data_IF_189507079205
#
_entry.id   IF_189507079205
#
_cell.length_a   1.000
_cell.length_b   1.000
_cell.length_c   1.000
_cell.angle_alpha   90.00
_cell.angle_beta   90.00
_cell.angle_gamma   90.00
#
_symmetry.space_group_name_H-M   'P 1'
#
loop_
_entity.id
_entity.type
_entity.pdbx_description
1 polymer ?
#
# COMPACT_ATOMS: atom_id res chain seq x y z
N UNK A 1 7.24 -19.69 43.01
CA UNK A 1 7.66 -18.45 42.24
C UNK A 1 9.13 -18.69 43.19
N UNK A 2 10.21 -18.91 42.78
CA UNK A 2 11.33 -19.08 43.36
C UNK A 2 11.63 -17.90 44.56
N UNK A 3 12.39 -18.09 45.79
CA UNK A 3 12.58 -16.91 46.42
C UNK A 3 13.51 -16.12 45.79
N UNK A 4 14.41 -16.10 45.13
CA UNK A 4 15.21 -15.64 43.92
C UNK A 4 14.56 -14.51 42.91
N UNK A 5 13.06 -15.07 42.12
CA UNK A 5 12.30 -13.76 41.74
C UNK A 5 11.85 -12.79 42.60
N UNK A 6 11.71 -13.26 44.20
CA UNK A 6 11.08 -12.24 44.68
C UNK A 6 11.62 -11.30 45.51
N UNK A 7 12.88 -11.62 45.71
CA UNK A 7 14.21 -10.67 45.89
C UNK A 7 14.78 -9.91 44.55
N UNK A 8 14.33 -9.96 43.48
CA UNK A 8 14.83 -9.69 42.51
C UNK A 8 13.84 -8.12 42.48
N UNK A 9 12.11 -8.86 41.99
CA UNK A 9 11.32 -8.06 41.95
C UNK A 9 11.69 -6.92 43.55
N UNK A 10 11.68 -7.08 44.27
CA UNK A 10 11.62 -6.16 45.47
C UNK A 10 12.62 -5.23 45.30
N UNK A 11 14.06 -5.51 44.51
CA UNK A 11 15.03 -4.83 44.65
C UNK A 11 15.00 -3.89 43.44
N UNK A 12 14.26 -4.12 42.62
CA UNK A 12 13.79 -3.23 41.29
C UNK A 12 12.71 -2.21 41.67
N UNK A 13 11.54 -3.16 42.67
CA UNK A 13 10.93 -1.80 43.33
C UNK A 13 11.32 -0.93 44.11
N UNK A 14 11.95 -1.00 44.66
CA UNK A 14 12.98 -0.44 45.84
C UNK A 14 13.82 0.92 44.70
N UNK A 15 14.28 0.45 43.87
CA UNK A 15 15.17 1.12 43.30
C UNK A 15 14.22 2.26 42.59
N UNK A 16 12.84 1.85 41.42
CA UNK A 16 11.96 2.63 41.23
C UNK A 16 11.65 3.60 42.20
N UNK A 17 11.62 3.00 43.53
CA UNK A 17 11.25 4.07 44.43
C UNK A 17 12.04 5.38 44.92
N UNK A 18 13.21 4.63 44.70
CA UNK A 18 13.69 6.10 44.68
C UNK A 18 14.93 6.79 43.76
N UNK A 19 14.79 6.31 42.72
CA UNK A 19 15.55 6.85 41.70
C UNK A 19 14.60 7.44 40.95
N UNK A 20 12.93 6.74 40.73
CA UNK A 20 11.90 6.95 39.64
C UNK A 20 12.25 6.57 39.21
N UNK A 21 10.54 6.20 37.83
CA UNK A 21 11.10 5.36 37.06
C UNK A 21 12.02 6.06 35.84
N UNK A 22 13.16 5.17 35.64
CA UNK A 22 14.10 5.43 34.36
C UNK A 22 13.26 6.06 33.53
N UNK A 23 13.50 7.41 32.85
CA UNK A 23 12.79 7.60 31.63
C UNK A 23 13.70 6.91 30.42
N UNK A 24 13.02 5.62 29.57
CA UNK A 24 13.91 5.52 28.86
C UNK A 24 13.74 6.75 27.79
N UNK A 25 14.79 6.99 27.06
CA UNK A 25 14.60 8.02 25.85
C UNK A 25 13.59 7.42 25.17
N UNK A 26 12.24 8.11 24.87
CA UNK A 26 11.36 7.82 23.80
C UNK A 26 12.08 7.42 22.62
N UNK A 27 12.38 7.15 21.87
CA UNK A 27 12.84 6.98 20.55
C UNK A 27 12.14 8.00 19.76
N UNK A 28 12.12 9.18 19.49
CA UNK A 28 11.75 9.95 18.74
C UNK A 28 10.84 9.43 17.98
N UNK A 29 9.77 9.21 17.60
CA UNK A 29 8.40 8.85 16.86
C UNK A 29 8.35 9.33 15.37
N UNK A 30 9.37 8.27 14.71
CA UNK A 30 10.13 8.52 13.68
C UNK A 30 8.38 9.39 12.59
N UNK A 31 8.37 10.78 12.32
CA UNK A 31 7.31 11.12 11.60
C UNK A 31 6.49 10.09 10.40
N UNK A 32 5.19 9.84 10.56
CA UNK A 32 4.88 9.13 9.78
C UNK A 32 5.38 9.43 8.58
N UNK A 33 5.69 8.05 7.39
CA UNK A 33 6.62 8.73 6.12
C UNK A 33 5.10 9.28 5.62
N UNK A 34 4.89 10.12 4.82
CA UNK A 34 4.10 11.19 4.10
C UNK A 34 4.45 10.22 2.87
N UNK A 35 3.47 10.17 2.20
CA UNK A 35 3.72 9.50 0.78
C UNK A 35 2.81 10.77 0.22
N UNK A 36 4.12 11.50 -0.37
CA UNK A 36 3.30 12.25 -1.95
C UNK A 36 3.03 11.53 -2.81
N UNK A 37 1.83 11.86 -3.23
CA UNK A 37 0.85 11.02 -4.36
C UNK A 37 0.59 12.40 -5.44
N UNK A 38 1.37 12.37 -5.97
CA UNK A 38 0.94 13.18 -7.36
C UNK A 38 -0.73 13.10 -7.44
N UNK A 39 -0.84 13.94 -8.15
CA UNK A 39 -2.85 14.39 -8.48
C UNK A 39 -2.82 14.19 -9.93
N UNK A 40 -3.74 12.92 -10.17
CA UNK A 40 -3.91 12.08 -11.98
C UNK A 40 -4.81 13.23 -12.44
N UNK A 41 -4.85 13.48 -14.20
CA UNK A 41 -5.39 14.28 -14.48
C UNK A 41 -6.75 14.06 -14.20
N UNK A 42 -7.79 14.53 -14.71
CA UNK A 42 -9.45 14.33 -14.65
C UNK A 42 -9.73 13.13 -15.15
N UNK A 43 -9.48 13.02 -16.25
CA UNK A 43 -9.99 11.45 -16.49
C UNK A 43 -9.61 10.37 -15.80
N UNK A 44 -8.31 10.21 -15.04
CA UNK A 44 -8.32 9.12 -14.41
C UNK A 44 -8.32 9.10 -13.20
N UNK A 45 -8.96 10.62 -12.43
CA UNK A 45 -9.65 10.78 -11.44
C UNK A 45 -11.08 10.13 -11.70
N UNK A 46 -11.41 10.25 -12.44
CA UNK A 46 -13.14 9.45 -12.85
C UNK A 46 -12.79 8.03 -12.91
N UNK A 47 -11.79 7.74 -13.61
CA UNK A 47 -11.71 6.04 -13.49
C UNK A 47 -11.53 5.41 -12.51
N UNK A 48 -10.72 6.46 -11.33
CA UNK A 48 -10.17 5.25 -10.03
C UNK A 48 -11.48 5.81 -8.82
N UNK A 49 -12.33 6.58 -9.45
CA UNK A 49 -13.27 7.23 -8.49
C UNK A 49 -14.11 5.86 -7.93
N UNK A 50 -14.35 5.15 -8.38
CA UNK A 50 -15.26 4.00 -7.70
C UNK A 50 -14.29 3.04 -6.58
N UNK A 51 -13.30 3.34 -6.87
CA UNK A 51 -12.13 2.46 -5.95
C UNK A 51 -11.69 3.43 -4.61
N UNK A 52 -11.92 4.67 -4.79
CA UNK A 52 -11.89 5.65 -3.71
C UNK A 52 -12.66 5.45 -2.71
N UNK A 53 -14.02 5.50 -3.27
CA UNK A 53 -15.36 5.28 -2.85
C UNK A 53 -15.45 3.89 -1.88
N UNK A 54 -14.88 2.83 -2.14
CA UNK A 54 -14.42 1.74 -1.51
C UNK A 54 -13.39 1.91 -0.39
N UNK A 55 -12.62 2.43 -0.58
CA UNK A 55 -11.48 2.61 0.20
C UNK A 55 -11.61 3.68 1.33
N UNK A 56 -12.40 4.20 0.87
CA UNK A 56 -12.87 5.52 2.12
C UNK A 56 -13.11 4.78 3.52
N UNK A 57 -14.00 3.91 3.87
CA UNK A 57 -14.32 2.79 4.71
C UNK A 57 -13.20 2.80 5.64
N UNK A 58 -12.28 2.97 5.17
CA UNK A 58 -11.03 2.03 5.92
C UNK A 58 -10.21 3.22 6.60
N UNK A 59 -9.72 2.77 7.86
CA UNK A 59 -9.17 3.53 8.41
C UNK A 59 -7.59 4.44 7.69
N UNK A 60 -7.31 5.69 8.16
CA UNK A 60 -6.08 5.96 7.70
C UNK A 60 -4.94 5.35 7.31
N UNK A 61 -4.33 4.85 8.06
CA UNK A 61 -3.45 3.48 7.97
C UNK A 61 -3.22 2.72 7.10
N UNK A 62 -4.48 2.21 6.68
CA UNK A 62 -5.01 1.52 5.49
C UNK A 62 -4.84 2.33 4.68
N UNK A 63 -5.60 3.29 3.96
CA UNK A 63 -5.19 4.19 3.45
C UNK A 63 -3.94 4.54 2.72
N UNK A 64 -2.95 4.81 3.85
CA UNK A 64 -1.64 4.71 3.56
C UNK A 64 -1.20 3.75 3.05
N UNK A 65 -0.89 2.79 3.37
CA UNK A 65 -0.71 1.36 3.00
C UNK A 65 -1.07 1.21 1.70
N UNK A 66 -2.71 1.29 1.39
CA UNK A 66 -2.72 1.17 -0.39
C UNK A 66 -2.12 2.06 -1.07
N UNK A 67 -1.78 3.55 -0.81
CA UNK A 67 -0.84 4.34 -1.38
C UNK A 67 0.58 3.90 -1.88
N UNK A 68 0.58 3.48 -0.74
CA UNK A 68 2.24 3.02 -1.00
C UNK A 68 2.83 1.67 -1.65
N UNK A 69 1.54 0.70 -1.70
CA UNK A 69 1.43 -0.57 -2.55
C UNK A 69 1.15 -0.08 -3.99
N UNK A 70 0.55 0.68 -4.41
CA UNK A 70 0.42 1.74 -5.60
C UNK A 70 1.87 2.41 -6.04
N UNK A 71 1.54 3.23 -5.39
CA UNK A 71 3.12 4.17 -5.58
C UNK A 71 4.52 2.94 -5.94
N UNK A 72 4.87 1.44 -5.53
CA UNK A 72 5.71 1.35 -5.67
C UNK A 72 5.22 0.48 -6.68
N UNK A 73 4.22 0.08 -7.01
CA UNK A 73 3.76 -0.52 -8.26
C UNK A 73 3.76 0.06 -9.63
N UNK A 74 3.88 1.49 -9.73
CA UNK A 74 4.17 2.17 -10.87
C UNK A 74 5.86 2.32 -10.80
N UNK A 75 6.46 2.76 -9.87
CA UNK A 75 8.06 2.34 -9.94
C UNK A 75 8.70 1.31 -10.29
N UNK A 76 8.69 -0.18 -9.90
CA UNK A 76 8.22 -1.80 -10.85
C UNK A 76 8.59 -1.64 -12.02
N UNK A 77 6.65 -0.89 -12.29
CA UNK A 77 6.81 -1.00 -13.84
C UNK A 77 7.77 -0.19 -14.97
N UNK A 78 8.24 0.81 -14.57
CA UNK A 78 9.09 2.04 -14.94
C UNK A 78 9.84 1.32 -14.74
N UNK A 79 10.35 0.83 -13.76
CA UNK A 79 12.15 0.05 -13.52
C UNK A 79 12.36 -1.21 -14.55
N UNK A 80 10.96 -1.78 -15.07
CA UNK A 80 11.44 -3.03 -16.04
C UNK A 80 11.58 -2.59 -17.21
N UNK A 81 11.52 -0.93 -17.85
CA UNK A 81 11.68 -0.68 -19.10
C UNK A 81 13.48 -0.12 -18.77
N UNK A 82 14.13 -0.68 -18.13
CA UNK A 82 15.88 -0.19 -18.23
C UNK A 82 16.16 -1.32 -17.42
N UNK A 83 15.32 -2.69 -17.26
CA UNK A 83 15.98 -4.05 -16.76
C UNK A 83 16.47 -4.65 -17.39
N UNK A 84 17.59 -5.26 -17.69
CA UNK A 84 18.33 -6.36 -18.63
C UNK A 84 17.31 -7.38 -18.86
N UNK A 85 16.21 -7.93 -18.09
CA UNK A 85 15.33 -8.96 -17.84
C UNK A 85 14.26 -8.42 -17.86
N UNK A 86 13.30 -8.68 -18.92
CA UNK A 86 11.73 -8.01 -19.35
C UNK A 86 11.01 -8.60 -18.85
N UNK A 87 10.34 -8.28 -17.56
CA UNK A 87 9.48 -8.83 -16.66
C UNK A 87 7.80 -8.98 -17.14
N UNK A 88 7.79 -7.88 -17.91
CA UNK A 88 6.45 -7.54 -18.63
C UNK A 88 6.50 -7.58 -19.94
N UNK A 89 6.01 -8.68 -20.78
CA UNK A 89 5.82 -8.75 -21.94
C UNK A 89 4.40 -8.84 -22.54
N UNK A 90 3.28 -9.28 -22.03
CA UNK A 90 2.29 -8.68 -22.46
C UNK A 90 1.44 -7.96 -21.29
N UNK A 91 -0.01 -7.25 -21.63
CA UNK A 91 -0.77 -6.91 -20.18
C UNK A 91 -1.65 -7.43 -19.93
N UNK A 92 -1.33 -8.87 -20.00
CA UNK A 92 -1.79 -10.71 -19.01
C UNK A 92 -0.70 -10.24 -18.27
N UNK A 93 0.78 -10.42 -18.41
CA UNK A 93 1.82 -9.92 -17.46
C UNK A 93 1.26 -9.14 -16.21
N UNK A 94 0.72 -7.38 -17.05
CA UNK A 94 0.67 -6.47 -15.99
C UNK A 94 -1.01 -6.86 -15.21
N UNK A 95 -1.68 -7.35 -15.67
CA UNK A 95 -2.86 -7.68 -14.75
C UNK A 95 -2.74 -8.78 -14.09
N UNK A 96 -1.66 -9.98 -14.35
CA UNK A 96 -1.43 -10.64 -12.99
C UNK A 96 -0.84 -9.79 -12.07
N UNK A 97 0.44 -9.14 -12.13
CA UNK A 97 0.64 -8.24 -11.22
C UNK A 97 -0.04 -7.17 -10.24
N UNK A 98 -0.65 -6.56 -11.16
CA UNK A 98 -2.37 -5.67 -10.88
C UNK A 98 -2.89 -6.75 -9.77
N UNK A 99 -3.33 -8.21 -9.75
CA UNK A 99 -4.13 -8.70 -9.30
C UNK A 99 -3.07 -9.24 -7.82
N UNK A 100 -2.05 -9.21 -7.99
CA UNK A 100 -0.76 -9.07 -6.60
C UNK A 100 -0.88 -8.29 -6.16
N UNK A 101 -0.50 -6.94 -6.99
CA UNK A 101 -0.40 -5.59 -6.18
C UNK A 101 -1.83 -5.39 -5.21
N UNK A 102 -2.62 -6.23 -5.55
CA UNK A 102 -4.51 -5.49 -4.79
C UNK A 102 -3.90 -6.44 -3.67
N UNK A 103 -3.81 -7.83 -4.22
CA UNK A 103 -4.11 -8.95 -2.77
C UNK A 103 -3.00 -8.68 -1.78
N UNK A 104 -1.95 -7.74 -2.24
CA UNK A 104 -0.68 -7.86 -1.27
C UNK A 104 -1.58 -6.35 -0.14
N UNK A 105 -1.60 -5.46 -0.98
CA UNK A 105 -2.70 -4.35 -0.80
C UNK A 105 -3.52 -5.02 0.38
N UNK A 106 -4.57 -5.63 -0.07
CA UNK A 106 -5.62 -6.51 0.97
C UNK A 106 -5.27 -6.84 1.96
N UNK A 107 -4.20 -8.06 1.64
CA UNK A 107 -3.93 -8.90 2.89
C UNK A 107 -3.21 -7.68 4.18
N UNK A 108 -2.83 -7.07 3.38
CA UNK A 108 -2.13 -6.18 4.92
C UNK A 108 -2.83 -4.84 5.18
N UNK A 109 -3.89 -4.37 4.83
CA UNK A 109 -4.77 -3.76 5.45
C UNK A 109 -6.01 -4.51 6.17
N UNK A 110 -5.60 -4.42 7.30
CA UNK A 110 -6.61 -4.89 8.33
C UNK A 110 -6.73 -6.96 8.42
N UNK A 111 -5.42 -7.28 8.15
CA UNK A 111 -5.34 -8.62 8.16
C UNK A 111 -6.29 -9.34 7.32
N UNK A 112 -7.04 -8.60 6.17
CA UNK A 112 -8.31 -9.45 5.89
C UNK A 112 -7.83 -10.83 5.01
N UNK A 113 -8.98 -11.61 5.02
CA UNK A 113 -9.14 -12.97 4.23
C UNK A 113 -9.26 -13.09 2.88
N UNK A 114 -8.69 -13.47 1.97
CA UNK A 114 -8.65 -13.51 0.98
C UNK A 114 -10.21 -13.61 -0.15
N UNK A 115 -10.21 -12.49 -0.83
CA UNK A 115 -11.70 -12.38 -1.44
C UNK A 115 -12.60 -12.06 -0.82
N UNK A 116 -12.72 -11.37 0.56
CA UNK A 116 -13.39 -10.77 1.91
C UNK A 116 -13.90 -9.36 0.98
N UNK A 117 -13.38 -8.88 -0.17
CA UNK A 117 -13.95 -7.36 -0.57
C UNK A 117 -14.10 -7.34 -1.97
N UNK A 118 -14.95 -8.57 -2.34
CA UNK A 118 -14.91 -8.61 -4.29
C UNK A 118 -15.24 -7.01 -4.66
N UNK A 119 -15.89 -6.20 -3.92
CA UNK A 119 -16.62 -5.12 -4.89
C UNK A 119 -14.80 -4.34 -5.11
N UNK A 120 -14.47 -3.73 -4.00
CA UNK A 120 -12.66 -3.08 -4.36
C UNK A 120 -12.05 -3.92 -5.58
N UNK A 121 -11.86 -5.47 -5.56
CA UNK A 121 -11.48 -5.59 -6.52
C UNK A 121 -12.28 -5.81 -8.08
N UNK A 122 -13.45 -5.96 -8.44
CA UNK A 122 -14.48 -5.62 -9.33
C UNK A 122 -14.11 -3.81 -9.60
N UNK A 123 -13.80 -2.91 -8.66
CA UNK A 123 -13.35 -1.61 -8.94
C UNK A 123 -12.37 -1.27 -9.31
N UNK A 124 -11.30 -2.52 -8.73
CA UNK A 124 -10.04 -1.84 -9.27
C UNK A 124 -9.91 -2.75 -11.15
N UNK A 125 -10.30 -3.75 -11.27
CA UNK A 125 -10.43 -4.38 -12.80
C UNK A 125 -10.95 -3.86 -13.48
N UNK A 126 -12.04 -3.25 -13.20
CA UNK A 126 -12.66 -1.86 -14.01
C UNK A 126 -11.98 -0.55 -13.90
N UNK A 127 -11.39 -0.19 -13.54
CA UNK A 127 -10.16 0.88 -13.66
C UNK A 127 -9.15 0.42 -14.18
N UNK A 128 -8.99 -0.73 -14.09
CA UNK A 128 -7.58 -1.26 -15.08
C UNK A 128 -7.98 -1.41 -16.54
N UNK A 129 -9.27 -2.02 -16.45
CA UNK A 129 -9.55 -2.19 -18.35
C UNK A 129 -10.18 -0.45 -18.41
N UNK A 130 -10.61 -0.08 -18.12
CA UNK A 130 -10.69 1.32 -18.36
C UNK A 130 -9.50 2.31 -18.61
N UNK A 131 -8.57 2.28 -17.96
CA UNK A 131 -7.15 2.59 -18.38
C UNK A 131 -6.11 1.96 -19.23
N UNK A 132 -6.17 0.74 -19.24
CA UNK A 132 -5.47 -0.07 -20.42
C UNK A 132 -6.04 -0.73 -21.48
N UNK A 133 -7.52 -0.83 -21.35
CA UNK A 133 -8.13 -1.65 -22.28
C UNK A 133 -8.17 -3.40 -21.40
N UNK A 134 -9.02 -3.78 -22.21
CA UNK A 134 -9.03 -5.67 -22.23
C UNK A 134 -8.61 -6.34 -23.04
N UNK A 135 -7.91 -5.92 -24.12
CA UNK A 135 -7.15 -6.81 -24.87
C UNK A 135 -5.83 -6.86 -24.56
N UNK A 136 -5.33 -8.15 -24.68
CA UNK A 136 -4.03 -8.49 -24.66
C UNK A 136 -3.04 -8.04 -25.80
N UNK A 137 -2.15 -7.10 -25.24
CA UNK A 137 -1.33 -6.39 -26.08
C UNK A 137 0.39 -6.64 -25.74
N UNK A 138 1.37 -6.58 -26.30
CA UNK A 138 2.79 -5.92 -26.41
C UNK A 138 2.69 -4.74 -25.15
N UNK A 139 3.24 -5.10 -24.27
CA UNK A 139 4.32 -3.80 -23.06
C UNK A 139 5.09 -3.30 -23.55
N UNK A 140 4.86 -2.29 -24.48
CA UNK A 140 5.16 -0.77 -24.98
C UNK A 140 5.80 -0.02 -23.91
N UNK A 141 6.30 1.27 -24.50
CA UNK A 141 6.84 2.31 -23.35
C UNK A 141 5.43 2.68 -23.15
N UNK A 142 4.80 2.97 -24.23
CA UNK A 142 3.19 3.83 -23.16
C UNK A 142 2.39 3.06 -22.80
N UNK A 143 2.50 1.52 -23.20
CA UNK A 143 1.48 0.79 -21.59
C UNK A 143 1.79 0.75 -20.85
N UNK A 144 3.49 0.91 -20.68
CA UNK A 144 4.07 1.31 -18.98
C UNK A 144 3.80 2.62 -18.75
N UNK A 145 3.81 3.23 -19.06
CA UNK A 145 3.74 4.91 -18.67
C UNK A 145 1.86 4.75 -18.42
N UNK A 146 0.90 4.10 -19.24
CA UNK A 146 -0.04 4.42 -18.91
C UNK A 146 -0.34 3.09 -17.76
N UNK A 147 0.00 2.43 -17.70
CA UNK A 147 0.07 1.53 -16.30
C UNK A 147 0.83 2.59 -14.83
N UNK A 148 1.83 3.06 -15.35
CA UNK A 148 2.75 4.11 -13.91
C UNK A 148 1.58 5.11 -13.70
N UNK A 149 1.04 5.57 -14.23
CA UNK A 149 -0.17 6.94 -14.82
C UNK A 149 -1.57 5.93 -13.57
N UNK A 150 -1.49 4.84 -13.93
CA UNK A 150 -3.03 4.43 -13.33
C UNK A 150 -2.38 4.14 -11.68
N UNK A 151 -1.41 3.28 -12.04
CA UNK A 151 -1.27 3.52 -10.43
C UNK A 151 -0.80 4.41 -9.60
N UNK A 152 -0.16 5.40 -9.49
CA UNK A 152 -0.33 6.75 -9.35
C UNK A 152 -1.82 7.25 -9.27
N UNK A 153 -2.98 6.97 -9.90
CA UNK A 153 -4.25 7.55 -9.28
C UNK A 153 -4.35 6.39 -8.20
N UNK A 154 -4.21 5.23 -8.48
CA UNK A 154 -4.80 4.17 -7.63
C UNK A 154 -4.44 4.54 -6.17
N UNK A 155 -3.12 5.36 -5.58
CA UNK A 155 -2.12 5.44 -4.56
C UNK A 155 -3.18 6.92 -4.34
N UNK A 156 -3.43 7.63 -5.39
CA UNK A 156 -4.21 9.08 -4.97
C UNK A 156 -5.57 9.18 -4.71
N UNK A 157 -6.46 7.72 -4.74
CA UNK A 157 -7.50 7.27 -4.85
C UNK A 157 -7.87 6.79 -3.11
N UNK A 158 -6.39 6.50 -2.47
CA UNK A 158 -6.31 5.76 -0.87
C UNK A 158 -6.29 7.11 -0.37
N UNK A 159 -5.00 8.43 -0.72
CA UNK A 159 -5.16 9.35 0.25
C UNK A 159 -6.03 10.95 -0.32
N UNK A 160 -6.41 10.87 -1.06
CA UNK A 160 -7.22 12.39 -1.26
C UNK A 160 -8.91 12.53 -1.41
N UNK A 161 -9.10 11.47 -1.92
CA UNK A 161 -10.89 11.08 -1.75
C UNK A 161 -11.36 10.13 -0.87
N UNK A 162 -10.66 9.35 0.12
CA UNK A 162 -10.83 7.99 1.13
C UNK A 162 -10.47 9.05 2.24
#
# INVERSE_FOLDING_TARGET
MSVWVRIVVACALGYVAVCGVPSLPLQPVSPAASVEVETPGADMQAIVEPVARSIRILPAGDRLLWAHVWSKAAVVVEGDAVATEVAFTDTRSLRAFTTLALDIAWRRIGENVPGSNEALRTATEAAYVKALGAATVPVTADVRKAYAEFARAMAWAGMNRG
#
